data_IF_869226885814
#
_entry.id   IF_869226885814
#
_cell.length_a   1.000
_cell.length_b   1.000
_cell.length_c   1.000
_cell.angle_alpha   90.00
_cell.angle_beta   90.00
_cell.angle_gamma   90.00
#
_symmetry.space_group_name_H-M   'P 1'
#
loop_
_entity.id
_entity.type
_entity.pdbx_description
1 polymer ?
#
# COMPACT_ATOMS: atom_id res chain seq x y z
N UNK A 1 -1.93 -6.44 1.24
CA UNK A 1 -2.71 -5.50 1.76
C UNK A 1 -3.85 -5.64 0.29
N UNK A 2 -3.57 -6.44 -0.82
CA UNK A 2 -4.68 -5.59 -1.93
C UNK A 2 -4.70 -4.60 -2.40
N UNK A 3 -4.09 -3.28 -1.49
CA UNK A 3 -3.74 -1.91 -1.91
C UNK A 3 -3.10 -1.40 -2.71
N UNK A 4 -2.37 -1.92 -3.87
CA UNK A 4 -1.32 -1.71 -4.73
C UNK A 4 -2.44 -0.77 -5.81
N UNK A 5 -1.95 0.07 -6.22
CA UNK A 5 -2.53 0.94 -7.47
C UNK A 5 -1.58 1.05 -8.60
N UNK A 6 -2.57 1.46 -9.83
CA UNK A 6 -1.95 1.17 -11.48
C UNK A 6 -0.63 2.86 -11.09
N UNK A 7 0.02 2.54 -11.75
CA UNK A 7 1.30 3.88 -12.15
C UNK A 7 1.30 3.71 -13.75
N UNK A 8 1.26 5.05 -14.19
CA UNK A 8 1.54 5.23 -15.58
C UNK A 8 3.23 5.11 -15.78
N UNK A 9 3.89 5.66 -14.72
CA UNK A 9 5.65 5.02 -14.98
C UNK A 9 5.90 3.99 -14.48
N UNK A 10 4.65 3.33 -14.11
CA UNK A 10 5.21 2.43 -13.55
C UNK A 10 6.16 1.62 -12.48
N UNK A 11 5.70 2.45 -11.52
CA UNK A 11 6.56 2.77 -10.43
C UNK A 11 5.28 1.94 -9.39
N UNK A 12 5.75 1.25 -9.63
CA UNK A 12 4.90 -0.05 -8.23
C UNK A 12 5.84 -0.46 -6.90
N UNK A 13 4.79 -0.09 -5.47
CA UNK A 13 5.80 -0.46 -4.81
C UNK A 13 5.47 -2.34 -4.34
N UNK A 14 6.34 -3.36 -4.96
CA UNK A 14 6.38 -4.22 -4.88
C UNK A 14 7.53 -4.93 -4.01
N UNK A 15 7.34 -5.40 -2.59
CA UNK A 15 7.82 -6.23 -1.57
C UNK A 15 7.93 -7.82 -1.50
N UNK A 16 8.94 -8.34 -1.88
CA UNK A 16 8.83 -9.85 -1.77
C UNK A 16 10.64 -10.09 -0.62
N UNK A 17 10.24 -10.26 0.55
CA UNK A 17 11.45 -10.32 1.31
C UNK A 17 12.50 -11.75 1.36
N UNK A 18 13.15 -11.63 1.20
CA UNK A 18 14.25 -12.65 1.68
C UNK A 18 14.41 -13.19 3.46
N UNK A 19 14.27 -13.99 3.89
CA UNK A 19 14.27 -14.54 5.04
C UNK A 19 15.08 -15.68 5.27
N UNK A 20 16.41 -15.58 6.62
CA UNK A 20 17.69 -16.44 6.65
C UNK A 20 17.49 -16.63 8.01
N UNK A 21 17.94 -17.88 8.83
CA UNK A 21 17.84 -18.53 9.81
C UNK A 21 19.13 -17.26 10.36
N UNK A 22 19.53 -17.07 11.38
CA UNK A 22 20.37 -15.78 12.09
C UNK A 22 21.94 -16.45 11.42
N UNK A 23 21.89 -18.19 11.89
CA UNK A 23 23.13 -19.15 11.61
C UNK A 23 23.24 -19.12 10.60
N UNK A 24 22.53 -18.81 9.62
CA UNK A 24 22.70 -19.09 8.09
C UNK A 24 23.41 -17.66 7.49
N UNK A 25 23.07 -16.44 8.26
CA UNK A 25 24.30 -15.21 7.45
C UNK A 25 25.57 -15.40 8.15
N UNK A 26 26.34 -16.40 7.78
CA UNK A 26 27.63 -16.32 7.71
C UNK A 26 28.46 -15.91 7.37
N UNK A 27 29.92 -15.82 7.24
CA UNK A 27 30.92 -16.11 6.49
C UNK A 27 31.72 -17.28 6.28
N UNK A 28 32.89 -17.19 5.24
CA UNK A 28 33.06 -18.47 5.08
C UNK A 28 34.28 -19.26 6.43
N UNK A 29 34.41 -18.11 7.12
CA UNK A 29 34.92 -18.45 8.52
C UNK A 29 33.84 -18.71 10.11
N UNK A 30 32.87 -18.56 9.58
CA UNK A 30 31.52 -18.75 10.45
C UNK A 30 31.20 -17.23 10.94
N UNK A 31 31.71 -16.40 10.73
CA UNK A 31 31.57 -14.98 11.68
C UNK A 31 29.98 -14.44 11.50
N UNK A 32 29.38 -13.85 12.05
CA UNK A 32 27.97 -13.53 11.54
C UNK A 32 28.26 -12.13 10.99
N UNK A 33 27.36 -11.81 9.95
CA UNK A 33 27.45 -11.54 8.35
C UNK A 33 26.95 -9.64 9.28
N UNK A 34 27.39 -8.47 8.66
CA UNK A 34 26.66 -7.61 8.77
C UNK A 34 25.05 -7.22 7.86
N UNK A 35 24.29 -6.56 8.86
CA UNK A 35 23.19 -6.14 7.60
C UNK A 35 23.62 -5.50 6.26
N UNK A 36 24.66 -5.19 6.01
CA UNK A 36 25.37 -4.37 4.73
C UNK A 36 25.62 -5.71 4.13
N UNK A 37 26.56 -6.62 4.18
CA UNK A 37 26.92 -7.78 4.13
C UNK A 37 25.72 -8.70 3.72
N UNK A 38 24.53 -8.82 4.50
CA UNK A 38 23.36 -10.05 4.38
C UNK A 38 22.78 -9.35 2.69
N UNK A 39 22.69 -7.86 2.54
CA UNK A 39 21.99 -7.31 1.54
C UNK A 39 23.22 -7.56 0.25
N UNK A 40 24.14 -7.59 0.55
CA UNK A 40 25.39 -7.70 -0.70
C UNK A 40 25.52 -9.40 -0.83
N UNK A 41 25.40 -10.43 0.01
CA UNK A 41 24.70 -11.56 -0.34
C UNK A 41 23.47 -11.53 -1.32
N UNK A 42 22.31 -10.81 -0.98
CA UNK A 42 21.42 -11.22 -1.75
C UNK A 42 21.37 -10.29 -3.16
N UNK A 43 22.02 -9.42 -3.29
CA UNK A 43 22.60 -8.65 -4.30
C UNK A 43 23.04 -9.83 -5.36
N UNK A 44 24.59 -10.12 -4.95
CA UNK A 44 25.54 -11.31 -5.49
C UNK A 44 24.92 -12.29 -6.53
N UNK A 45 23.59 -13.10 -5.49
CA UNK A 45 23.04 -13.96 -5.62
C UNK A 45 21.91 -13.44 -7.47
N UNK A 46 21.41 -12.75 -6.70
CA UNK A 46 20.64 -11.95 -8.35
C UNK A 46 21.28 -11.51 -9.25
N UNK A 47 22.68 -11.28 -9.40
CA UNK A 47 23.53 -11.17 -10.28
C UNK A 47 24.12 -12.66 -11.15
N UNK A 48 23.92 -13.38 -10.31
CA UNK A 48 24.08 -14.68 -10.81
C UNK A 48 23.22 -15.44 -11.94
N UNK A 49 21.89 -14.82 -11.98
CA UNK A 49 20.60 -15.07 -12.77
C UNK A 49 20.64 -14.22 -14.25
N UNK A 50 21.26 -15.03 -15.26
CA UNK A 50 21.25 -14.48 -16.66
C UNK A 50 20.03 -13.66 -17.28
N UNK A 51 19.12 -14.47 -16.54
CA UNK A 51 17.57 -13.71 -16.87
C UNK A 51 16.97 -12.63 -16.64
N UNK A 52 17.83 -11.94 -15.65
CA UNK A 52 17.71 -10.73 -15.17
C UNK A 52 18.37 -9.92 -16.05
N UNK A 53 17.57 -8.51 -16.34
CA UNK A 53 18.55 -7.46 -17.17
C UNK A 53 18.65 -6.70 -16.78
N UNK A 54 19.09 -6.23 -15.44
CA UNK A 54 19.20 -4.97 -15.00
C UNK A 54 20.04 -5.54 -13.89
N UNK A 55 21.34 -5.17 -13.49
CA UNK A 55 21.60 -5.21 -12.07
C UNK A 55 21.40 -4.99 -10.56
N UNK A 56 21.10 -5.53 -9.89
CA UNK A 56 20.57 -4.89 -8.51
C UNK A 56 21.30 -4.13 -7.10
N UNK A 57 20.24 -3.19 -6.90
CA UNK A 57 20.71 -1.77 -5.72
C UNK A 57 20.78 -2.13 -4.53
N UNK A 58 21.88 -1.92 -3.77
CA UNK A 58 21.74 -1.76 -1.95
C UNK A 58 20.85 -0.58 -1.66
N UNK A 59 19.70 -0.68 -1.15
CA UNK A 59 19.55 0.35 -0.67
C UNK A 59 19.83 0.42 0.96
N UNK A 60 18.74 1.42 1.33
CA UNK A 60 18.98 0.98 3.49
C UNK A 60 18.67 -0.27 3.79
N UNK A 61 17.23 -0.10 3.40
CA UNK A 61 16.35 -1.06 3.79
C UNK A 61 15.89 -2.61 3.22
N UNK A 62 16.86 -2.44 1.59
CA UNK A 62 16.75 -3.44 0.55
C UNK A 62 17.47 -3.64 -0.20
N UNK A 63 17.16 -5.05 -0.52
CA UNK A 63 18.16 -4.89 -2.36
C UNK A 63 16.60 -4.44 -3.44
N UNK A 64 17.21 -4.17 -4.01
CA UNK A 64 15.93 -3.17 -5.36
C UNK A 64 16.57 -4.45 -6.94
N UNK A 65 15.68 -4.77 -7.01
CA UNK A 65 15.70 -5.37 -8.43
C UNK A 65 15.11 -4.57 -9.28
N UNK A 66 15.52 -3.27 -10.52
CA UNK A 66 15.00 -3.08 -11.17
C UNK A 66 14.80 -3.81 -12.53
N UNK A 67 13.59 -3.63 -13.04
CA UNK A 67 12.91 -4.43 -14.60
C UNK A 67 12.68 -2.99 -16.00
N UNK A 68 13.08 -3.72 -16.89
CA UNK A 68 13.28 -2.90 -17.83
C UNK A 68 12.00 -2.28 -18.36
N UNK A 69 11.27 -2.51 -18.09
CA UNK A 69 9.67 -1.65 -18.04
C UNK A 69 9.30 -1.01 -17.13
N UNK A 70 10.27 -0.46 -16.20
CA UNK A 70 10.33 0.71 -14.94
C UNK A 70 10.05 0.48 -13.70
N UNK A 71 9.28 -0.48 -13.57
CA UNK A 71 8.84 -1.36 -11.93
C UNK A 71 9.98 -1.79 -11.25
N UNK A 72 10.57 -1.95 -10.32
CA UNK A 72 11.30 -2.65 -9.19
C UNK A 72 10.64 -3.76 -8.78
N UNK A 73 11.39 -4.37 -7.47
CA UNK A 73 10.73 -5.25 -6.87
C UNK A 73 12.18 -5.29 -5.44
N UNK A 74 11.45 -5.11 -4.55
CA UNK A 74 12.31 -4.29 -3.12
C UNK A 74 12.36 -5.74 -2.66
N UNK A 75 13.62 -6.30 -1.95
CA UNK A 75 13.62 -7.34 -1.32
C UNK A 75 14.17 -6.48 -0.02
N UNK A 76 13.50 -6.95 0.72
CA UNK A 76 14.13 -6.40 1.91
C UNK A 76 14.98 -7.66 2.84
N UNK A 77 15.97 -7.83 3.34
CA UNK A 77 16.69 -9.03 3.62
C UNK A 77 16.53 -9.14 5.48
N UNK A 78 15.75 -9.99 5.87
CA UNK A 78 15.55 -10.47 7.36
C UNK A 78 16.38 -11.48 7.56
N UNK A 79 16.38 -11.59 8.54
CA UNK A 79 17.32 -12.79 10.03
C UNK A 79 15.83 -13.15 11.11
N UNK A 80 15.65 -14.41 11.15
CA UNK A 80 14.75 -14.88 11.97
C UNK A 80 15.90 -15.71 13.57
N UNK A 81 15.59 -14.92 14.75
CA UNK A 81 15.90 -15.13 15.85
C UNK A 81 15.09 -15.84 16.61
N UNK A 82 15.43 -17.27 17.32
CA UNK A 82 14.65 -18.10 18.28
C UNK A 82 15.16 -17.45 19.68
N UNK A 83 14.29 -16.91 20.45
CA UNK A 83 14.36 -16.87 21.97
C UNK A 83 13.76 -17.66 22.86
N UNK A 84 14.17 -18.04 23.79
CA UNK A 84 13.73 -18.89 24.55
C UNK A 84 12.45 -17.94 25.65
N UNK A 85 11.19 -18.30 24.92
CA UNK A 85 10.02 -17.67 25.52
C UNK A 85 9.73 -17.67 27.15
N UNK A 86 9.11 -16.42 27.34
CA UNK A 86 8.42 -16.64 29.23
C UNK A 86 7.97 -17.98 30.24
N UNK A 87 7.48 -18.77 28.58
CA UNK A 87 6.71 -19.65 29.07
C UNK A 87 7.48 -21.47 28.72
N UNK A 88 8.83 -21.10 28.45
CA UNK A 88 9.79 -22.54 28.03
C UNK A 88 9.66 -22.71 26.78
N UNK A 89 8.64 -22.02 25.40
CA UNK A 89 8.08 -21.87 24.30
C UNK A 89 9.00 -21.23 23.75
N UNK A 90 9.86 -21.81 22.57
CA UNK A 90 10.55 -20.89 21.72
C UNK A 90 9.66 -19.97 21.00
N UNK A 91 9.89 -18.43 20.95
CA UNK A 91 9.46 -17.49 20.06
C UNK A 91 10.25 -16.74 19.29
N UNK A 92 9.77 -16.40 17.98
CA UNK A 92 10.38 -16.25 16.69
C UNK A 92 10.29 -14.52 16.91
N UNK A 93 11.58 -14.03 17.00
CA UNK A 93 11.49 -12.46 16.40
C UNK A 93 12.40 -12.52 14.98
N UNK A 94 11.81 -11.47 14.10
CA UNK A 94 12.61 -10.82 13.09
C UNK A 94 13.12 -9.67 13.13
N UNK A 95 14.11 -9.85 12.67
CA UNK A 95 15.33 -8.56 12.12
C UNK A 95 15.58 -8.08 11.15
N UNK A 96 15.14 -6.45 10.36
CA UNK A 96 15.05 -6.22 9.01
C UNK A 96 16.78 -5.76 8.94
N UNK A 97 17.70 -6.47 7.76
CA UNK A 97 18.72 -5.53 8.11
C UNK A 97 18.58 -4.36 7.19
N UNK A 98 19.13 -3.36 7.97
CA UNK A 98 18.73 -1.79 7.75
C UNK A 98 19.96 -1.30 7.93
N UNK A 99 20.15 -0.11 7.55
CA UNK A 99 21.64 0.41 7.02
C UNK A 99 23.25 0.22 7.42
N UNK A 100 23.18 0.34 8.97
CA UNK A 100 24.18 -0.16 9.87
C UNK A 100 24.23 -1.09 11.30
N UNK A 101 22.49 -1.70 11.13
CA UNK A 101 22.07 -2.41 12.69
C UNK A 101 20.88 -3.75 11.81
N UNK A 102 21.00 -3.88 12.77
CA UNK A 102 19.82 -5.02 12.47
C UNK A 102 18.59 -4.75 13.38
N UNK A 103 17.59 -4.41 12.73
CA UNK A 103 16.36 -3.43 13.28
C UNK A 103 15.11 -4.77 13.60
N UNK A 104 14.36 -4.78 14.81
CA UNK A 104 13.50 -5.30 15.19
C UNK A 104 12.34 -4.84 14.12
N UNK A 105 12.04 -5.96 13.47
CA UNK A 105 10.75 -5.36 12.26
C UNK A 105 10.34 -6.64 11.64
N UNK A 106 8.81 -7.14 11.90
CA UNK A 106 8.19 -8.06 11.41
C UNK A 106 7.09 -7.46 9.64
N UNK A 107 7.41 -7.43 9.08
CA UNK A 107 6.23 -6.75 7.83
C UNK A 107 5.71 -7.57 7.85
N UNK A 108 5.20 -8.75 8.12
CA UNK A 108 4.03 -9.79 8.32
C UNK A 108 2.68 -8.82 9.64
N UNK A 109 3.54 -8.55 10.39
CA UNK A 109 2.85 -7.08 11.53
C UNK A 109 1.63 -6.22 11.21
N UNK A 110 2.12 -5.87 9.81
CA UNK A 110 1.50 -4.57 9.57
C UNK A 110 0.64 -5.18 8.43
N UNK A 111 0.80 -6.24 7.69
CA UNK A 111 -0.13 -7.18 7.10
C UNK A 111 -1.02 -7.80 7.90
N UNK A 112 -1.22 -8.65 9.05
CA UNK A 112 -1.79 -8.54 10.01
C UNK A 112 -2.44 -7.72 10.65
N UNK A 113 -2.17 -6.41 10.66
CA UNK A 113 -3.05 -5.33 11.29
C UNK A 113 -3.88 -4.72 9.99
N UNK A 114 -3.62 -4.77 8.82
CA UNK A 114 -4.41 -4.32 8.09
C UNK A 114 -5.61 -5.15 7.61
N UNK A 115 -5.16 -6.80 7.82
CA UNK A 115 -6.31 -7.90 7.70
C UNK A 115 -7.24 -7.51 8.80
N UNK A 116 -6.67 -7.51 9.63
CA UNK A 116 -7.53 -7.09 11.42
C UNK A 116 -8.48 -5.57 10.90
N UNK A 117 -7.67 -4.64 10.76
CA UNK A 117 -8.72 -3.63 10.21
C UNK A 117 -9.49 -4.09 9.54
N UNK A 118 -9.48 -4.89 8.10
CA UNK A 118 -10.85 -5.41 7.19
C UNK A 118 -11.85 -6.34 7.82
N UNK A 119 -10.93 -7.23 8.68
CA UNK A 119 -12.06 -8.00 9.60
C UNK A 119 -13.00 -7.07 10.20
N UNK A 120 -12.72 -6.22 10.95
CA UNK A 120 -13.45 -5.28 11.85
C UNK A 120 -14.61 -4.68 11.03
N UNK A 121 -13.94 -4.20 9.66
CA UNK A 121 -14.72 -3.46 8.34
C UNK A 121 -16.12 -4.20 8.66
N UNK A 122 -16.18 -5.57 8.53
CA UNK A 122 -17.23 -6.62 8.34
C UNK A 122 -17.89 -6.49 7.13
N UNK A 123 -19.05 -6.53 6.47
CA UNK A 123 -19.77 -6.06 5.66
C UNK A 123 -19.48 -4.90 4.63
N UNK A 124 -18.32 -3.97 5.24
CA UNK A 124 -17.90 -2.59 4.81
C UNK A 124 -16.18 -3.12 4.18
N UNK A 125 -16.21 -4.19 4.99
CA UNK A 125 -14.24 -4.70 4.07
C UNK A 125 -13.69 -4.47 2.61
N UNK A 126 -14.94 -4.30 1.75
CA UNK A 126 -14.49 -4.18 0.38
C UNK A 126 -14.39 -2.81 0.17
N UNK A 127 -15.33 -2.38 1.31
CA UNK A 127 -15.48 -0.15 0.69
C UNK A 127 -14.18 -0.05 1.66
N UNK A 128 -14.17 -0.67 2.43
CA UNK A 128 -12.60 0.27 3.24
C UNK A 128 -11.22 -0.09 2.49
N UNK A 129 -11.16 -1.40 1.55
CA UNK A 129 -9.88 -1.43 0.35
C UNK A 129 -9.98 -0.56 -0.62
N UNK A 130 -11.61 -0.64 -1.41
CA UNK A 130 -11.19 0.56 -2.07
C UNK A 130 -10.94 2.19 -1.71
N UNK A 131 -11.83 2.10 -0.46
CA UNK A 131 -11.27 3.84 -0.03
C UNK A 131 -9.74 3.95 0.05
N UNK A 132 -9.25 3.09 0.82
CA UNK A 132 -7.50 2.73 0.88
C UNK A 132 -6.52 3.18 -0.33
N UNK A 133 -7.36 2.62 -1.81
CA UNK A 133 -6.70 2.67 -3.05
C UNK A 133 -6.79 3.82 -3.71
N UNK A 134 -8.33 4.41 -3.54
CA UNK A 134 -8.43 5.67 -4.16
C UNK A 134 -7.61 6.80 -3.38
N UNK A 135 -7.37 6.89 -1.81
CA UNK A 135 -7.22 7.36 -1.86
C UNK A 135 -5.31 7.94 -1.58
N UNK A 136 -4.93 6.27 -1.85
CA UNK A 136 -3.46 6.07 -2.07
C UNK A 136 -3.40 7.17 -3.36
N UNK A 137 -4.11 6.36 -5.01
CA UNK A 137 -4.31 7.06 -5.79
C UNK A 137 -3.65 7.86 -6.11
N UNK A 138 -5.15 9.26 -5.57
CA UNK A 138 -5.59 10.62 -5.05
C UNK A 138 -4.27 11.13 -4.73
N UNK A 139 -3.64 10.76 -3.72
CA UNK A 139 -2.18 11.07 -3.21
C UNK A 139 -1.19 11.23 -4.06
N UNK A 140 -1.02 10.23 -4.83
CA UNK A 140 0.09 10.16 -6.26
C UNK A 140 -0.28 10.73 -7.71
N UNK A 141 -1.56 10.93 -7.72
CA UNK A 141 -2.72 11.41 -8.65
C UNK A 141 -1.68 12.26 -9.81
N UNK A 142 -0.77 12.99 -9.29
CA UNK A 142 -0.07 13.69 -9.95
C UNK A 142 1.45 13.81 -9.84
N UNK A 143 2.31 13.57 -10.94
CA UNK A 143 4.00 13.65 -10.98
C UNK A 143 4.69 14.07 -9.87
N UNK A 144 4.23 15.57 -9.84
CA UNK A 144 4.60 16.42 -9.13
C UNK A 144 4.63 16.05 -7.44
N UNK A 145 3.40 15.39 -6.88
CA UNK A 145 3.46 15.01 -5.51
C UNK A 145 3.58 13.45 -5.21
N UNK A 146 4.23 12.86 -6.02
CA UNK A 146 5.14 11.68 -5.72
C UNK A 146 5.76 11.60 -4.31
N UNK A 147 6.83 12.46 -4.90
CA UNK A 147 7.85 12.66 -3.75
C UNK A 147 7.50 13.86 -2.15
N UNK A 148 5.97 14.42 -2.88
CA UNK A 148 5.99 15.38 -1.52
C UNK A 148 4.82 14.82 -0.75
N UNK A 149 4.33 13.08 -0.99
CA UNK A 149 3.44 13.00 -0.02
C UNK A 149 3.60 11.92 0.52
N UNK A 150 3.25 11.39 1.34
CA UNK A 150 2.80 10.33 2.65
C UNK A 150 3.19 8.56 2.16
N UNK A 151 3.82 8.23 2.82
CA UNK A 151 4.05 6.59 2.13
C UNK A 151 2.95 6.39 2.26
N UNK A 152 2.80 5.08 1.67
CA UNK A 152 1.30 3.87 1.33
C UNK A 152 1.03 3.57 2.64
N UNK A 153 1.87 3.25 3.68
CA UNK A 153 0.97 3.00 5.02
C UNK A 153 0.66 3.90 5.95
N UNK A 154 1.55 5.11 5.65
CA UNK A 154 0.98 6.44 6.27
C UNK A 154 -0.63 6.51 6.14
N UNK A 155 -0.89 6.39 4.68
CA UNK A 155 -2.24 6.60 3.98
C UNK A 155 -2.94 5.46 4.45
N UNK A 156 -2.97 4.52 5.14
CA UNK A 156 -3.27 3.18 4.90
C UNK A 156 -4.13 3.44 6.16
N UNK A 157 -2.89 3.94 7.54
CA UNK A 157 -3.09 3.86 8.39
C UNK A 157 -4.48 5.23 8.76
N UNK A 158 -4.41 6.82 8.07
CA UNK A 158 -5.61 7.80 8.06
C UNK A 158 -6.26 7.09 7.87
N UNK A 159 -6.78 6.26 6.77
CA UNK A 159 -7.77 5.67 6.12
C UNK A 159 -8.58 4.58 7.28
N UNK A 160 -8.08 3.58 8.06
CA UNK A 160 -8.09 2.85 8.59
C UNK A 160 -8.77 3.30 9.73
N UNK A 161 -8.42 4.09 10.31
CA UNK A 161 -8.72 5.06 11.81
C UNK A 161 -9.61 5.92 11.37
N UNK A 162 -9.38 6.62 10.10
CA UNK A 162 -10.87 7.30 10.03
C UNK A 162 -12.04 7.25 8.84
N UNK A 163 -12.45 5.72 8.80
CA UNK A 163 -12.78 5.38 7.51
C UNK A 163 -14.66 5.31 7.96
N UNK A 164 -15.31 5.84 6.95
CA UNK A 164 -16.42 6.34 7.75
C UNK A 164 -17.34 5.42 6.31
N UNK A 165 -17.52 4.19 6.94
CA UNK A 165 -19.12 3.34 5.87
C UNK A 165 -19.97 3.92 5.21
N UNK A 166 -20.48 3.71 4.00
CA UNK A 166 -21.66 4.40 3.86
C UNK A 166 -22.09 3.00 2.29
N UNK A 167 -23.02 2.89 3.09
CA UNK A 167 -23.87 1.46 2.49
C UNK A 167 -23.95 1.95 0.79
N UNK A 168 -23.80 1.32 -0.26
CA UNK A 168 -23.85 1.40 -1.62
C UNK A 168 -23.30 2.59 -2.06
N UNK A 169 -22.70 3.48 -1.29
CA UNK A 169 -21.75 4.75 -1.99
C UNK A 169 -20.64 4.78 -1.56
N UNK A 170 -19.67 4.28 -2.08
CA UNK A 170 -18.28 4.49 -2.23
C UNK A 170 -18.16 5.28 -2.80
N UNK A 171 -18.42 6.75 -3.21
CA UNK A 171 -17.90 8.25 -3.17
C UNK A 171 -18.19 8.87 -2.01
N UNK A 172 -19.66 8.65 -1.61
CA UNK A 172 -20.09 8.90 -0.11
C UNK A 172 -18.76 8.56 0.99
N UNK A 173 -18.42 7.02 0.74
CA UNK A 173 -17.71 6.82 1.59
C UNK A 173 -16.07 7.54 1.95
N UNK A 174 -15.24 7.51 0.57
CA UNK A 174 -14.63 8.13 0.15
C UNK A 174 -14.90 9.48 0.65
N UNK A 175 -15.46 10.14 0.58
CA UNK A 175 -15.64 11.86 0.54
C UNK A 175 -15.63 12.27 2.03
N UNK A 176 -16.47 11.23 2.50
CA UNK A 176 -16.98 11.53 4.37
C UNK A 176 -15.48 10.84 5.24
N UNK A 177 -14.91 9.68 4.75
CA UNK A 177 -13.58 9.45 5.23
C UNK A 177 -12.57 10.62 5.20
N UNK A 178 -12.45 11.37 3.25
CA UNK A 178 -11.78 12.89 3.75
C UNK A 178 -11.64 13.33 4.52
N UNK A 179 -12.76 14.04 5.03
CA UNK A 179 -13.75 14.78 5.86
C UNK A 179 -13.08 14.78 7.02
N UNK A 180 -13.09 13.07 7.36
CA UNK A 180 -12.74 12.81 8.74
C UNK A 180 -11.20 13.18 8.89
N UNK A 181 -10.17 12.53 8.25
CA UNK A 181 -8.91 12.77 7.73
C UNK A 181 -8.53 13.89 7.70
N UNK A 182 -8.79 14.69 7.07
CA UNK A 182 -8.54 16.08 6.77
C UNK A 182 -8.58 16.90 8.08
N UNK A 183 -9.99 16.91 9.13
CA UNK A 183 -10.43 17.31 10.18
C UNK A 183 -9.44 17.00 11.63
N UNK A 184 -8.90 15.70 10.86
CA UNK A 184 -7.69 14.62 12.01
C UNK A 184 -6.41 15.78 11.96
N UNK A 185 -5.87 15.77 10.82
CA UNK A 185 -5.11 16.08 10.60
C UNK A 185 -4.76 17.58 10.65
N UNK A 186 -5.66 18.75 10.48
CA UNK A 186 -5.62 19.60 11.32
C UNK A 186 -5.62 19.85 12.97
N UNK A 187 -5.85 18.52 13.39
CA UNK A 187 -5.65 18.69 14.88
C UNK A 187 -4.46 18.19 15.40
N UNK A 188 -3.46 17.14 14.44
CA UNK A 188 -2.38 17.11 14.83
C UNK A 188 -1.75 16.27 13.10
N UNK A 189 -1.03 16.55 12.75
CA UNK A 189 0.01 15.60 11.57
C UNK A 189 1.23 14.74 12.23
N UNK A 190 1.12 14.29 13.61
CA UNK A 190 1.51 13.04 13.62
C UNK A 190 0.67 11.58 13.55
N UNK A 191 1.14 10.70 12.84
CA UNK A 191 0.80 9.34 12.40
C UNK A 191 1.32 8.44 13.47
N UNK A 192 0.53 7.86 14.54
CA UNK A 192 1.41 6.13 14.92
C UNK A 192 1.49 5.61 14.00
N UNK A 193 2.63 4.25 14.04
CA UNK A 193 2.38 3.40 13.74
C UNK A 193 1.70 2.35 13.99
N UNK A 194 1.26 1.83 12.81
CA UNK A 194 0.05 0.47 13.75
C UNK A 194 0.42 -0.69 14.76
N UNK A 195 1.84 -1.00 14.62
CA UNK A 195 2.22 -1.71 14.79
C UNK A 195 3.84 -1.77 15.54
N UNK A 196 4.56 -0.23 15.35
CA UNK A 196 5.99 -0.20 15.74
C UNK A 196 5.67 0.90 16.47
N UNK A 197 6.85 1.29 17.31
CA UNK A 197 6.70 2.87 18.33
C UNK A 197 7.21 3.41 17.82
N UNK A 198 7.94 3.55 16.33
CA UNK A 198 8.54 4.65 15.65
C UNK A 198 7.09 5.38 14.97
N UNK A 199 6.62 6.28 15.04
CA UNK A 199 5.47 6.76 14.36
C UNK A 199 5.65 7.24 12.86
N UNK A 200 4.97 7.07 11.89
CA UNK A 200 4.49 6.87 10.51
C UNK A 200 4.91 8.46 10.23
N UNK A 201 4.46 9.81 10.86
CA UNK A 201 4.76 10.49 10.66
C UNK A 201 4.81 11.31 11.80
N UNK A 202 5.48 12.32 12.09
CA UNK A 202 5.90 13.36 13.32
C UNK A 202 5.27 14.78 13.36
N UNK A 203 4.61 14.96 14.23
CA UNK A 203 4.50 16.54 14.52
C UNK A 203 5.22 17.51 13.91
N UNK A 204 4.46 18.11 12.72
CA UNK A 204 5.31 19.24 11.58
C UNK A 204 5.87 18.24 10.68
N UNK A 205 5.10 16.91 10.07
CA UNK A 205 5.64 16.25 8.95
C UNK A 205 5.26 17.45 7.66
N UNK A 206 5.97 17.53 7.05
CA UNK A 206 5.36 18.25 5.89
C UNK A 206 5.05 17.51 4.72
N UNK A 207 4.90 15.82 4.52
CA UNK A 207 4.11 15.32 3.92
C UNK A 207 2.52 14.56 4.37
N UNK A 208 2.64 14.51 6.00
CA UNK A 208 1.22 14.85 6.40
C UNK A 208 0.48 15.82 6.33
N UNK A 209 1.24 17.33 5.96
CA UNK A 209 1.06 18.17 5.49
C UNK A 209 0.28 18.48 4.18
N UNK A 210 1.47 18.01 3.38
CA UNK A 210 0.66 18.07 1.81
C UNK A 210 -0.44 17.31 1.88
N UNK A 211 -0.61 16.25 2.59
CA UNK A 211 -1.83 15.69 1.68
C UNK A 211 -2.83 16.16 2.73
N UNK A 212 -2.99 16.87 4.01
CA UNK A 212 -4.22 17.41 4.53
C UNK A 212 -4.87 18.50 3.50
N UNK A 213 -3.78 19.38 2.81
CA UNK A 213 -3.81 20.62 2.12
C UNK A 213 -4.70 20.28 1.02
N UNK A 214 -3.68 19.06 -0.06
CA UNK A 214 -4.38 18.41 -1.01
C UNK A 214 -5.86 17.67 -0.75
N UNK A 215 -5.95 17.11 0.73
CA UNK A 215 -7.48 16.81 0.62
C UNK A 215 -8.41 17.83 0.90
N UNK A 216 -7.83 18.90 1.10
CA UNK A 216 -9.19 20.42 1.62
C UNK A 216 -9.13 20.77 -0.03
N UNK A 217 -8.18 20.72 -1.22
CA UNK A 217 -8.48 21.29 -2.46
C UNK A 217 -9.27 20.11 -2.99
N UNK A 218 -9.60 18.70 -2.94
CA UNK A 218 -10.59 17.89 -3.41
C UNK A 218 -11.58 18.18 -2.92
N UNK A 219 -11.80 18.32 -1.39
CA UNK A 219 -12.95 18.57 -0.89
C UNK A 219 -14.00 20.21 -1.19
N UNK A 220 -13.10 21.14 -1.57
CA UNK A 220 -13.74 22.25 -1.71
C UNK A 220 -14.34 22.27 -3.45
N UNK A 221 -13.79 20.80 -4.33
CA UNK A 221 -14.06 20.80 -5.82
C UNK A 221 -14.81 20.12 -5.86
N UNK A 222 -15.08 18.80 -4.93
CA UNK A 222 -16.30 17.98 -4.56
C UNK A 222 -17.89 19.13 -3.74
N UNK A 223 -17.60 20.33 -3.21
CA UNK A 223 -18.69 20.87 -2.88
C UNK A 223 -19.61 20.75 -4.45
N UNK A 224 -19.91 20.41 -5.41
CA UNK A 224 -20.35 20.84 -6.46
C UNK A 224 -21.58 19.49 -6.44
N UNK A 225 -20.99 18.64 -5.47
CA UNK A 225 -21.96 17.43 -5.43
C UNK A 225 -23.20 17.48 -3.94
N UNK A 226 -22.85 18.59 -3.21
CA UNK A 226 -23.90 18.90 -2.44
C UNK A 226 -25.39 19.52 -3.30
N UNK A 227 -25.21 19.79 -4.21
CA UNK A 227 -26.41 20.77 -4.91
C UNK A 227 -27.33 20.21 -6.26
N UNK A 228 -27.71 18.63 -5.82
CA UNK A 228 -28.10 17.85 -7.21
C UNK A 228 -27.56 18.21 -8.16
N UNK A 229 -26.33 17.77 -8.56
CA UNK A 229 -25.20 17.82 -9.79
C UNK A 229 -25.77 16.90 -10.68
N UNK A 230 -26.01 17.43 -12.20
CA UNK A 230 -26.16 16.25 -13.25
C UNK A 230 -25.08 15.38 -13.16
N UNK A 231 -24.84 14.51 -13.61
CA UNK A 231 -24.33 13.15 -13.91
C UNK A 231 -23.17 13.73 -14.39
N UNK A 232 -22.63 14.56 -15.79
CA UNK A 232 -22.01 15.11 -16.50
C UNK A 232 -20.83 16.37 -15.19
N UNK A 233 -21.49 17.05 -14.50
CA UNK A 233 -20.91 17.92 -13.45
C UNK A 233 -20.35 16.48 -12.27
N UNK A 234 -21.12 15.72 -11.78
CA UNK A 234 -20.26 14.82 -11.01
C UNK A 234 -19.28 14.09 -11.33
N UNK A 235 -18.98 13.48 -12.53
CA UNK A 235 -17.91 12.83 -13.36
C UNK A 235 -16.71 13.70 -13.68
N UNK A 236 -17.17 14.78 -13.74
CA UNK A 236 -16.05 16.20 -13.62
C UNK A 236 -15.20 16.68 -12.87
N UNK A 237 -16.38 16.87 -11.64
CA UNK A 237 -15.32 16.64 -10.15
C UNK A 237 -14.69 15.64 -10.38
N UNK A 238 -14.73 14.51 -9.98
CA UNK A 238 -13.73 13.15 -10.00
C UNK A 238 -12.96 13.30 -10.61
N UNK A 239 -12.90 13.37 -12.19
CA UNK A 239 -12.32 13.77 -13.26
C UNK A 239 -10.66 14.68 -12.90
N UNK A 240 -11.85 15.97 -12.32
CA UNK A 240 -10.42 17.32 -11.71
C UNK A 240 -9.55 16.58 -10.53
N UNK A 241 -10.70 16.31 -9.22
CA UNK A 241 -9.73 15.18 -8.69
C UNK A 241 -8.82 14.38 -8.83
N UNK A 242 -8.88 13.46 -9.67
CA UNK A 242 -8.50 12.39 -9.66
C UNK A 242 -7.29 12.72 -10.89
N UNK A 243 -6.74 13.44 -11.51
CA UNK A 243 -6.42 14.36 -12.48
C UNK A 243 -6.25 13.38 -13.70
N UNK A 244 -7.67 12.76 -14.16
CA UNK A 244 -8.28 11.69 -15.02
C UNK A 244 -8.96 12.54 -16.11
N UNK A 245 -9.51 11.35 -16.97
CA UNK A 245 -10.67 11.62 -17.95
C UNK A 245 -11.35 10.09 -18.05
N UNK A 246 -11.64 9.78 -16.99
CA UNK A 246 -11.71 8.39 -17.02
C UNK A 246 -13.09 8.49 -16.55
N UNK A 247 -13.82 9.41 -15.95
CA UNK A 247 -15.44 9.24 -15.35
C UNK A 247 -15.98 10.01 -16.50
N UNK A 248 -15.38 11.01 -16.84
CA UNK A 248 -16.40 11.66 -17.86
C UNK A 248 -16.54 10.47 -19.30
N UNK A 249 -15.46 10.01 -19.36
CA UNK A 249 -15.53 8.76 -20.60
C UNK A 249 -16.38 7.41 -20.44
N UNK A 250 -16.96 7.37 -18.96
CA UNK A 250 -17.71 6.38 -18.89
C UNK A 250 -19.03 6.57 -19.46
N UNK A 251 -19.46 5.11 -20.15
CA UNK A 251 -20.93 5.41 -21.07
C UNK A 251 -21.91 5.86 -19.42
N UNK A 252 -23.34 6.19 -20.50
CA UNK A 252 -24.14 6.36 -19.61
C UNK A 252 -25.28 5.86 -19.57
N UNK A 253 -25.69 5.13 -18.39
CA UNK A 253 -26.37 4.27 -18.37
C UNK A 253 -27.71 4.28 -19.83
N UNK A 254 -27.93 3.31 -20.05
CA UNK A 254 -28.26 2.61 -21.31
C UNK A 254 -30.05 2.74 -20.11
N UNK A 255 -30.79 3.36 -21.23
CA UNK A 255 -32.22 2.83 -20.43
C UNK A 255 -33.37 1.68 -20.73
N UNK A 256 -32.13 0.63 -21.23
CA UNK A 256 -32.74 -0.72 -21.81
C UNK A 256 -32.94 -1.81 -20.27
N UNK A 257 -34.01 -1.47 -19.77
CA UNK A 257 -34.30 -2.32 -18.72
C UNK A 257 -35.46 -2.20 -17.31
N UNK A 258 -36.70 -1.75 -18.42
CA UNK A 258 -38.12 -2.48 -17.71
C UNK A 258 -37.73 -3.62 -18.15
N UNK A 259 -37.55 -4.37 -17.94
CA UNK A 259 -37.85 -5.89 -17.89
C UNK A 259 -36.58 -6.87 -18.51
N UNK A 260 -35.85 -6.64 -17.99
CA UNK A 260 -34.59 -7.43 -19.19
C UNK A 260 -33.28 -7.63 -17.87
N UNK A 261 -32.71 -8.80 -17.47
CA UNK A 261 -31.95 -9.61 -16.81
C UNK A 261 -30.38 -8.56 -16.47
N UNK A 262 -30.13 -8.51 -15.36
CA UNK A 262 -29.37 -7.73 -14.50
C UNK A 262 -28.19 -7.94 -15.84
N UNK A 263 -27.64 -7.26 -17.01
CA UNK A 263 -26.33 -7.69 -17.08
C UNK A 263 -25.35 -6.68 -16.67
N UNK A 264 -24.83 -7.58 -15.85
CA UNK A 264 -23.35 -6.84 -15.52
C UNK A 264 -22.60 -6.51 -16.23
N UNK A 265 -22.29 -4.86 -15.76
CA UNK A 265 -21.55 -4.00 -17.15
C UNK A 265 -20.09 -4.32 -16.61
N UNK A 266 -19.66 -4.96 -16.15
CA UNK A 266 -18.29 -6.42 -16.74
C UNK A 266 -18.57 -7.16 -16.88
N UNK A 267 -17.72 -7.47 -18.23
CA UNK A 267 -17.67 -8.98 -18.84
C UNK A 267 -16.67 -9.34 -18.27
N UNK A 268 -16.78 -10.47 -17.45
CA UNK A 268 -15.82 -10.94 -16.80
C UNK A 268 -15.24 -12.01 -17.58
N UNK A 269 -14.27 -11.63 -18.54
CA UNK A 269 -13.51 -12.35 -19.87
C UNK A 269 -12.78 -13.50 -19.01
N UNK A 270 -11.90 -13.27 -17.75
CA UNK A 270 -11.77 -14.33 -17.06
C UNK A 270 -12.22 -14.69 -15.91
N UNK A 271 -12.78 -16.12 -15.06
CA UNK A 271 -12.97 -16.42 -13.80
C UNK A 271 -11.87 -16.99 -13.70
N UNK A 272 -10.59 -16.64 -13.62
CA UNK A 272 -9.73 -17.50 -13.21
C UNK A 272 -9.15 -16.53 -11.97
N UNK A 273 -8.87 -16.95 -11.22
CA UNK A 273 -8.21 -16.84 -9.96
C UNK A 273 -6.89 -17.11 -9.98
N UNK A 274 -5.90 -15.99 -10.08
CA UNK A 274 -4.21 -16.07 -10.13
C UNK A 274 -4.30 -17.17 -8.78
N UNK A 275 -4.56 -18.37 -8.98
CA UNK A 275 -3.80 -19.30 -7.61
C UNK A 275 -2.58 -19.25 -8.64
N UNK A 276 -1.54 -19.39 -7.21
CA UNK A 276 -0.10 -20.17 -7.32
C UNK A 276 -0.28 -21.57 -7.09
N UNK A 277 -0.35 -22.26 -8.07
CA UNK A 277 0.02 -23.65 -7.99
C UNK A 277 1.43 -24.06 -7.49
N UNK A 278 1.50 -23.16 -6.11
CA UNK A 278 3.17 -23.70 -5.77
C UNK A 278 3.32 -24.79 -4.65
N UNK A 279 1.95 -25.64 -4.76
CA UNK A 279 2.51 -27.21 -3.81
C UNK A 279 2.37 -26.93 -2.72
N UNK A 280 1.24 -25.79 -1.64
CA UNK A 280 0.73 -25.97 -0.64
C UNK A 280 1.83 -25.58 0.16
N UNK A 281 3.07 -24.42 -0.44
CA UNK A 281 4.18 -24.26 0.83
C UNK A 281 3.31 -22.93 1.19
N UNK A 282 2.86 -22.46 2.26
CA UNK A 282 2.23 -20.68 2.88
C UNK A 282 3.59 -20.05 2.67
N UNK A 283 3.35 -18.69 2.07
CA UNK A 283 2.97 -17.82 2.15
C UNK A 283 3.35 -16.65 0.76
N UNK A 284 1.80 -16.29 1.10
CA UNK A 284 1.77 -14.77 0.20
C UNK A 284 0.50 -13.91 0.67
#
# INVERSE_FOLDING_TARGET
MHTMVQDDDNEYDIDDGAYFKEGDLVDANGNSLTPREAKDRVRDALAQDKRLANDAEVHRNCVRQPYPQGYHIDIPVYRTIVEAGANGKPTEKYELASESAWEVSDAREVTRWFKDQVSKAGDNAKQLRKVVRLTKFYARSRKDWKEKTGSGITISALVCDEFAAVTDRDDQSLRDTWKRIHARLIRSLRVEHPVGETPLAKEGDEKAAFLRDKLKEALDDLLVLDNDPTRGEARAAWDKVFDTDFFCKQPSPSNDGEGGEKKSRFVVVDDRRDQRDDGGRRYG
#
